data_IF_890296887031
#
_entry.id   IF_890296887031
#
_cell.length_a   1.000
_cell.length_b   1.000
_cell.length_c   1.000
_cell.angle_alpha   90.00
_cell.angle_beta   90.00
_cell.angle_gamma   90.00
#
_symmetry.space_group_name_H-M   'P 1'
#
loop_
_entity.id
_entity.type
_entity.pdbx_description
1 polymer ?
#
# COMPACT_ATOMS: atom_id res chain seq x y z
N UNK A 1 15.76 17.77 9.16
CA UNK A 1 16.54 16.20 9.03
C UNK A 1 17.41 16.15 8.22
N UNK A 2 16.92 16.34 6.53
CA UNK A 2 17.64 16.36 5.58
C UNK A 2 19.08 16.76 5.62
N UNK A 3 18.65 18.32 5.83
CA UNK A 3 19.94 18.85 5.62
C UNK A 3 20.96 18.77 6.76
N UNK A 4 20.82 17.95 8.09
CA UNK A 4 21.22 17.77 9.17
C UNK A 4 22.26 16.34 8.36
N UNK A 5 21.36 15.15 7.36
CA UNK A 5 21.89 14.49 7.39
C UNK A 5 23.13 14.50 6.57
N UNK A 6 22.97 15.23 5.33
CA UNK A 6 23.94 15.68 4.52
C UNK A 6 24.69 16.56 5.18
N UNK A 7 24.72 17.13 6.19
CA UNK A 7 26.10 17.34 6.62
C UNK A 7 26.90 16.33 7.59
N UNK A 8 26.28 15.89 8.26
CA UNK A 8 26.98 14.76 9.43
C UNK A 8 27.11 13.79 9.04
N UNK A 9 26.78 13.59 8.10
CA UNK A 9 26.61 11.67 7.92
C UNK A 9 27.52 11.73 6.97
N UNK A 10 28.53 11.53 6.65
CA UNK A 10 29.61 11.65 5.68
C UNK A 10 30.25 9.78 5.35
N UNK A 11 30.51 9.32 5.69
CA UNK A 11 30.97 7.56 5.67
C UNK A 11 29.60 6.77 6.54
N UNK A 12 29.97 5.24 5.81
CA UNK A 12 29.27 4.32 5.97
C UNK A 12 29.43 3.88 7.65
N UNK A 13 30.36 4.31 8.51
CA UNK A 13 30.13 4.45 9.70
C UNK A 13 29.89 5.12 10.62
N UNK A 14 29.19 6.31 10.03
CA UNK A 14 28.26 7.67 10.64
C UNK A 14 27.01 7.39 11.34
N UNK A 15 27.03 5.67 11.78
CA UNK A 15 25.65 5.43 12.55
C UNK A 15 25.05 6.21 13.25
N UNK A 16 25.63 6.73 14.18
CA UNK A 16 26.01 6.85 15.76
C UNK A 16 24.86 8.67 15.63
N UNK A 17 25.85 9.60 14.75
CA UNK A 17 24.65 10.63 13.97
C UNK A 17 24.04 10.11 13.15
N UNK A 18 23.15 9.58 12.69
CA UNK A 18 22.85 9.36 11.82
C UNK A 18 21.52 8.93 12.48
N UNK A 19 21.66 8.07 13.83
CA UNK A 19 20.50 7.82 14.67
C UNK A 19 20.03 9.02 15.89
N UNK A 20 21.05 10.06 15.69
CA UNK A 20 20.83 11.17 17.29
C UNK A 20 20.16 12.03 15.70
N UNK A 21 20.17 12.72 14.59
CA UNK A 21 19.36 13.26 13.83
C UNK A 21 18.40 12.43 13.80
N UNK A 22 18.13 11.70 13.56
CA UNK A 22 16.78 10.76 13.44
C UNK A 22 15.92 10.97 15.00
N UNK A 23 16.27 10.67 15.96
CA UNK A 23 15.85 10.41 17.30
C UNK A 23 15.46 12.15 17.42
N UNK A 24 16.15 12.99 17.08
CA UNK A 24 16.05 14.47 17.99
C UNK A 24 14.61 15.13 16.78
N UNK A 25 15.28 14.51 15.85
CA UNK A 25 13.81 15.52 14.73
C UNK A 25 12.69 14.91 14.75
N UNK A 26 12.42 13.52 15.38
CA UNK A 26 11.35 12.95 15.60
C UNK A 26 10.73 13.59 17.14
N UNK A 27 11.86 13.52 18.07
CA UNK A 27 11.85 14.25 19.47
C UNK A 27 11.14 15.79 18.97
N UNK A 28 11.57 16.47 18.67
CA UNK A 28 11.21 17.78 18.15
C UNK A 28 10.14 18.20 17.66
N UNK A 29 9.49 17.26 16.75
CA UNK A 29 8.20 17.18 15.71
C UNK A 29 6.80 16.51 16.89
N UNK A 30 7.18 16.23 17.70
CA UNK A 30 6.51 15.53 18.95
C UNK A 30 6.06 17.00 19.73
N UNK A 31 7.27 17.69 20.18
CA UNK A 31 7.10 18.45 21.01
C UNK A 31 6.42 19.70 20.94
N UNK A 32 6.95 20.17 19.28
CA UNK A 32 6.48 20.97 18.99
C UNK A 32 4.60 20.98 18.28
N UNK A 33 4.33 19.70 18.11
CA UNK A 33 3.05 19.62 18.18
C UNK A 33 2.58 19.49 19.22
N UNK A 34 2.91 19.14 20.46
CA UNK A 34 2.76 18.76 21.82
C UNK A 34 2.53 20.72 22.34
N UNK A 35 3.50 21.70 21.64
CA UNK A 35 2.93 22.94 22.15
C UNK A 35 1.69 23.75 21.39
N UNK A 36 1.42 23.04 20.16
CA UNK A 36 -0.05 23.58 19.65
C UNK A 36 -1.13 22.96 20.05
N UNK A 37 -1.05 21.56 20.56
CA UNK A 37 -2.36 21.08 21.35
C UNK A 37 -2.67 21.71 22.71
N UNK A 38 -1.64 21.88 23.21
CA UNK A 38 -1.42 22.09 24.76
C UNK A 38 -2.65 23.94 24.85
N UNK A 39 -2.71 24.44 24.17
CA UNK A 39 -3.56 25.75 24.42
C UNK A 39 -4.98 25.54 24.25
N UNK A 40 -5.20 24.00 23.27
CA UNK A 40 -6.77 23.46 23.49
C UNK A 40 -7.15 22.49 24.39
N UNK A 41 -5.98 21.69 25.14
CA UNK A 41 -6.31 20.89 25.94
C UNK A 41 -5.74 21.41 27.25
N UNK A 42 -6.46 20.65 28.49
CA UNK A 42 -6.96 21.21 30.05
C UNK A 42 -6.00 19.82 30.87
N UNK A 43 -4.95 19.78 31.22
CA UNK A 43 -5.06 18.67 32.36
C UNK A 43 -5.76 18.67 33.38
N UNK A 44 -6.77 17.36 32.92
CA UNK A 44 -7.85 16.76 34.32
C UNK A 44 -7.40 15.96 34.73
N UNK A 45 -8.02 15.46 35.91
CA UNK A 45 -7.41 14.69 37.36
C UNK A 45 -8.48 13.23 36.37
N UNK A 46 -8.67 12.14 35.62
CA UNK A 46 -9.53 11.40 35.49
C UNK A 46 -9.58 9.99 36.62
N UNK A 47 -10.51 9.43 36.74
CA UNK A 47 -11.15 8.51 37.79
C UNK A 47 -9.87 7.38 37.10
N UNK A 48 -9.38 6.06 37.77
CA UNK A 48 -8.85 5.15 37.17
C UNK A 48 -9.60 4.19 36.26
N UNK A 49 -11.05 4.21 36.81
CA UNK A 49 -12.03 3.07 35.81
C UNK A 49 -12.42 3.47 34.78
N UNK A 50 -12.67 5.01 34.64
CA UNK A 50 -12.48 5.65 33.01
C UNK A 50 -11.27 5.44 32.00
N UNK A 51 -9.87 5.95 32.95
CA UNK A 51 -9.12 5.45 32.27
C UNK A 51 -8.94 3.89 31.89
N UNK A 52 -9.24 2.74 33.02
CA UNK A 52 -8.94 1.10 32.31
C UNK A 52 -10.22 0.77 31.36
N UNK A 53 -11.37 1.29 30.99
CA UNK A 53 -12.44 1.23 30.03
C UNK A 53 -11.81 2.06 28.98
N UNK A 54 -11.45 3.58 28.76
CA UNK A 54 -10.43 3.74 27.83
C UNK A 54 -9.77 3.34 26.91
N UNK A 55 -9.04 2.52 28.24
CA UNK A 55 -6.81 1.24 27.71
C UNK A 55 -7.81 0.35 27.13
N UNK A 56 -8.82 -0.14 27.45
CA UNK A 56 -9.32 -1.43 26.50
C UNK A 56 -9.57 -1.41 25.18
N UNK A 57 -10.43 -0.41 24.87
CA UNK A 57 -10.96 -0.36 23.72
C UNK A 57 -9.81 0.48 22.77
N UNK A 58 -8.97 1.39 23.44
CA UNK A 58 -7.67 2.00 22.92
C UNK A 58 -6.72 0.46 22.41
N UNK A 59 -6.88 -0.34 23.27
CA UNK A 59 -5.27 -1.58 23.02
C UNK A 59 -6.20 -2.51 21.46
N UNK A 60 -7.33 -2.38 21.62
CA UNK A 60 -8.25 -3.10 20.49
C UNK A 60 -7.75 -2.26 19.03
N UNK A 61 -7.94 -1.04 19.17
CA UNK A 61 -7.52 -0.18 18.14
C UNK A 61 -5.97 -0.16 18.11
N UNK A 62 -5.38 -0.23 19.02
CA UNK A 62 -3.89 -0.46 18.63
C UNK A 62 -3.09 -1.79 17.95
N UNK A 63 -3.96 -3.13 18.76
CA UNK A 63 -3.73 -4.06 17.92
C UNK A 63 -4.26 -4.41 16.70
N UNK A 64 -5.75 -3.67 15.95
CA UNK A 64 -6.19 -3.71 14.28
C UNK A 64 -5.31 -2.56 13.94
N UNK A 65 -4.76 -1.22 14.30
CA UNK A 65 -3.81 -0.49 13.24
C UNK A 65 -2.32 -1.15 13.48
N UNK A 66 -1.63 -2.02 14.46
CA UNK A 66 -0.52 -2.50 13.96
C UNK A 66 -0.86 -4.25 13.29
N UNK A 67 -1.94 -4.49 13.14
CA UNK A 67 -2.01 -6.13 12.75
C UNK A 67 -1.49 -6.22 11.41
N UNK A 68 -1.50 -5.47 10.42
CA UNK A 68 -0.36 -5.35 9.10
C UNK A 68 0.63 -5.47 9.28
N UNK A 69 1.62 -4.79 10.23
CA UNK A 69 3.04 -4.79 10.81
C UNK A 69 3.08 -6.29 11.35
N UNK A 70 2.58 -7.04 11.99
CA UNK A 70 3.11 -8.28 12.00
C UNK A 70 3.31 -9.25 10.89
N UNK A 71 2.80 -8.86 10.03
CA UNK A 71 2.90 -9.66 8.67
C UNK A 71 4.70 -9.49 8.44
N UNK A 72 4.94 -7.83 8.30
CA UNK A 72 6.40 -7.56 7.35
C UNK A 72 7.37 -7.82 8.44
N UNK A 73 6.94 -7.67 10.09
CA UNK A 73 7.84 -7.92 11.20
C UNK A 73 8.45 -9.20 11.54
N UNK A 74 7.64 -9.99 11.05
CA UNK A 74 7.70 -11.24 11.22
C UNK A 74 8.64 -11.94 10.28
N UNK A 75 8.30 -11.55 8.98
CA UNK A 75 9.02 -11.56 7.83
C UNK A 75 10.55 -11.36 7.99
N UNK A 76 10.53 -10.10 8.11
CA UNK A 76 11.88 -9.72 8.58
C UNK A 76 13.01 -10.30 9.65
N UNK A 77 11.96 -10.82 10.96
CA UNK A 77 12.62 -11.59 12.16
C UNK A 77 13.07 -12.79 11.82
N UNK A 78 12.94 -13.57 10.72
CA UNK A 78 13.17 -14.49 9.85
C UNK A 78 14.28 -14.78 9.06
N UNK A 79 14.15 -13.52 8.17
CA UNK A 79 15.21 -13.15 7.10
C UNK A 79 16.59 -12.26 8.04
N UNK A 80 16.38 -12.26 8.91
CA UNK A 80 17.75 -11.81 9.74
C UNK A 80 18.08 -12.92 10.45
N UNK A 81 17.54 -13.96 10.39
CA UNK A 81 18.87 -15.08 10.95
C UNK A 81 19.08 -15.53 9.69
N UNK A 82 19.49 -15.30 8.55
CA UNK A 82 20.51 -15.65 7.36
C UNK A 82 21.75 -15.59 7.60
N UNK A 83 22.20 -15.95 7.18
CA UNK A 83 24.06 -16.00 7.02
C UNK A 83 23.77 -14.37 6.18
N UNK A 84 23.35 -14.22 4.71
CA UNK A 84 23.08 -13.60 3.86
C UNK A 84 22.44 -12.09 4.36
N UNK A 85 23.15 -11.41 4.82
CA UNK A 85 22.29 -9.61 5.25
C UNK A 85 22.01 -8.79 4.05
N UNK A 86 22.68 -9.11 2.91
CA UNK A 86 21.42 -8.69 2.17
C UNK A 86 20.35 -9.19 1.43
N UNK A 87 19.24 -10.65 2.11
CA UNK A 87 18.43 -10.82 1.70
C UNK A 87 17.19 -9.67 2.57
N UNK A 88 17.75 -9.20 4.02
CA UNK A 88 16.97 -8.27 4.20
C UNK A 88 16.99 -7.02 3.86
N UNK A 89 18.16 -6.48 3.28
CA UNK A 89 18.25 -5.19 2.31
C UNK A 89 17.33 -5.41 1.21
N UNK A 90 17.40 -6.26 0.76
CA UNK A 90 16.60 -6.53 -0.88
C UNK A 90 14.64 -6.79 -0.16
N UNK A 91 14.63 -7.19 0.71
CA UNK A 91 13.22 -7.35 1.51
C UNK A 91 12.88 -5.80 1.55
N UNK A 92 13.60 -5.07 2.41
CA UNK A 92 13.51 -3.77 2.36
C UNK A 92 13.41 -2.44 2.06
N UNK A 93 14.40 -2.72 0.68
CA UNK A 93 14.45 -1.68 -0.04
C UNK A 93 12.63 -1.93 -1.55
N UNK A 94 13.02 -3.11 -1.44
CA UNK A 94 11.38 -3.67 -1.90
C UNK A 94 9.95 -3.38 -1.69
N UNK A 95 10.05 -2.94 -0.36
CA UNK A 95 8.92 -2.69 0.62
C UNK A 95 8.82 -0.96 0.57
N UNK A 96 9.56 -0.16 0.56
CA UNK A 96 9.65 0.75 0.82
C UNK A 96 9.35 1.65 -0.96
N UNK A 97 9.70 1.11 -1.67
CA UNK A 97 9.81 1.31 -3.01
C UNK A 97 7.80 1.62 -3.08
N UNK A 98 7.43 -0.12 -3.03
CA UNK A 98 5.91 0.09 -3.53
C UNK A 98 5.30 0.60 -1.59
N UNK A 99 5.79 1.05 -0.68
CA UNK A 99 5.64 2.27 0.17
C UNK A 99 4.95 3.18 -0.25
N UNK A 100 5.96 3.55 -1.23
CA UNK A 100 6.27 5.16 -1.70
C UNK A 100 4.77 5.39 -2.73
N UNK A 101 4.77 4.22 -3.33
CA UNK A 101 3.29 4.08 -4.26
C UNK A 101 2.32 4.13 -3.28
N UNK A 102 1.91 3.47 -2.75
CA UNK A 102 0.46 2.91 -1.99
C UNK A 102 0.00 4.05 -1.06
N UNK A 103 1.26 4.97 -0.29
CA UNK A 103 1.30 5.93 0.65
C UNK A 103 0.31 6.88 0.18
N UNK A 104 0.42 7.38 -1.09
CA UNK A 104 -0.21 8.21 -2.33
C UNK A 104 -1.85 8.18 -2.39
N UNK A 105 -1.65 6.64 -2.66
CA UNK A 105 -2.96 6.20 -3.02
C UNK A 105 -3.87 5.74 -1.93
N UNK A 106 -3.46 5.75 -0.93
CA UNK A 106 -4.49 5.25 0.67
C UNK A 106 -5.43 6.46 1.13
N UNK A 107 -4.38 7.90 1.13
CA UNK A 107 -4.84 8.91 0.63
C UNK A 107 -6.40 9.02 0.19
N UNK A 108 -6.75 8.48 -0.72
CA UNK A 108 -7.84 8.86 -1.15
C UNK A 108 -9.20 7.87 -0.46
N UNK A 109 -8.81 6.90 0.10
CA UNK A 109 -9.88 5.98 0.63
C UNK A 109 -9.92 6.44 2.04
N UNK A 110 -8.94 7.14 2.67
CA UNK A 110 -8.71 7.23 4.27
C UNK A 110 -9.54 8.79 4.30
N UNK A 111 -9.69 9.70 3.20
CA UNK A 111 -10.84 10.85 3.80
C UNK A 111 -12.11 10.21 3.29
N UNK A 112 -12.50 9.20 2.90
CA UNK A 112 -13.89 8.47 2.83
C UNK A 112 -14.42 8.18 3.94
N UNK A 113 -13.49 7.37 4.74
CA UNK A 113 -13.83 6.29 6.04
C UNK A 113 -14.72 7.35 6.98
N UNK A 114 -14.46 8.59 7.36
CA UNK A 114 -15.42 9.72 8.20
C UNK A 114 -16.70 9.45 7.62
N UNK A 115 -16.62 9.74 5.97
CA UNK A 115 -18.21 9.72 5.47
C UNK A 115 -19.06 9.34 5.61
N UNK A 116 -18.30 7.78 5.07
CA UNK A 116 -18.97 6.47 5.48
C UNK A 116 -19.73 6.17 6.67
N UNK A 117 -18.63 6.65 7.61
CA UNK A 117 -19.37 6.55 9.10
C UNK A 117 -20.63 7.29 9.44
N UNK A 118 -20.25 8.34 8.70
CA UNK A 118 -21.58 9.56 8.96
C UNK A 118 -22.70 8.68 8.21
N UNK A 119 -22.99 8.66 6.89
CA UNK A 119 -23.97 7.68 6.23
C UNK A 119 -24.46 6.54 6.86
N UNK A 120 -24.07 5.91 7.50
CA UNK A 120 -24.46 5.04 8.03
C UNK A 120 -24.97 5.10 9.32
N UNK A 121 -24.36 6.16 10.00
CA UNK A 121 -24.88 6.42 11.62
C UNK A 121 -26.11 7.13 11.05
N UNK A 122 -26.39 8.09 9.72
CA UNK A 122 -27.87 8.31 9.68
C UNK A 122 -28.91 7.61 9.18
N UNK A 123 -28.62 6.16 8.74
CA UNK A 123 -28.73 4.84 8.18
C UNK A 123 -29.33 5.28 6.49
N UNK A 124 -28.91 5.91 5.64
CA UNK A 124 -28.45 6.32 4.31
C UNK A 124 -27.58 5.78 3.64
N UNK A 125 -28.09 4.30 3.59
CA UNK A 125 -27.53 2.96 2.87
C UNK A 125 -27.65 3.40 1.55
N UNK A 126 -28.47 3.82 0.29
CA UNK A 126 -27.69 4.53 -0.48
C UNK A 126 -26.81 5.49 -0.89
N UNK A 127 -26.64 6.09 0.05
CA UNK A 127 -25.23 7.39 0.01
C UNK A 127 -24.03 6.66 0.37
N UNK A 128 -24.10 5.69 1.13
CA UNK A 128 -23.27 4.93 1.55
C UNK A 128 -22.68 3.93 0.76
N UNK A 129 -23.69 3.22 0.18
CA UNK A 129 -23.43 2.23 -1.06
C UNK A 129 -22.83 2.86 -2.37
N UNK A 130 -23.42 4.10 -2.58
CA UNK A 130 -22.72 4.87 -3.71
C UNK A 130 -21.17 5.48 -3.45
N UNK A 131 -21.04 5.67 -2.07
CA UNK A 131 -19.78 6.34 -1.64
C UNK A 131 -18.65 5.32 -1.73
N UNK A 132 -18.99 4.20 -1.11
CA UNK A 132 -17.93 2.88 -1.50
C UNK A 132 -17.93 2.83 -2.72
N UNK A 133 -19.03 2.58 -3.43
CA UNK A 133 -18.00 2.30 -4.82
C UNK A 133 -17.51 2.98 -5.90
N UNK A 134 -17.92 4.27 -5.73
CA UNK A 134 -17.06 5.34 -5.94
C UNK A 134 -15.86 5.21 -5.64
N UNK A 135 -15.37 5.46 -4.29
CA UNK A 135 -13.90 5.58 -3.60
C UNK A 135 -13.20 4.25 -4.11
N UNK A 136 -13.84 3.24 -3.70
CA UNK A 136 -13.06 1.69 -4.02
C UNK A 136 -12.91 1.64 -5.78
N UNK A 137 -13.83 1.99 -6.99
CA UNK A 137 -13.45 2.25 -8.17
C UNK A 137 -12.23 3.25 -8.24
N UNK A 138 -12.31 4.45 -8.03
CA UNK A 138 -10.87 5.31 -7.84
C UNK A 138 -10.02 4.70 -7.04
N UNK A 139 -9.89 4.00 -6.05
CA UNK A 139 -8.58 3.61 -5.51
C UNK A 139 -7.78 2.55 -6.73
N UNK A 140 -9.02 1.44 -6.93
CA UNK A 140 -8.45 0.35 -7.52
C UNK A 140 -8.16 1.26 -9.48
N UNK A 141 -8.42 1.85 -10.06
CA UNK A 141 -8.62 2.13 -11.11
C UNK A 141 -6.88 3.06 -11.27
N UNK A 142 -6.23 3.29 -10.16
CA UNK A 142 -4.67 3.74 -10.07
C UNK A 142 -3.89 2.95 -9.17
N UNK A 143 -4.30 2.18 -8.45
CA UNK A 143 -3.33 0.66 -7.89
C UNK A 143 -3.17 -0.39 -8.50
N UNK A 144 -4.11 -0.41 -9.31
CA UNK A 144 -4.18 -1.56 -10.46
C UNK A 144 -3.40 -1.68 -11.49
N UNK A 145 -3.12 -0.61 -12.29
CA UNK A 145 -2.12 -0.28 -13.63
C UNK A 145 -0.62 0.15 -12.92
N UNK A 146 -0.69 0.40 -12.01
CA UNK A 146 0.33 0.99 -11.36
C UNK A 146 1.22 -0.24 -10.46
N UNK A 147 0.54 -1.37 -9.97
CA UNK A 147 0.99 -2.29 -9.34
C UNK A 147 1.35 -3.35 -10.69
N UNK A 148 1.08 -3.32 -11.55
CA UNK A 148 1.38 -4.43 -12.78
C UNK A 148 2.31 -3.57 -13.32
N UNK A 149 2.18 -2.36 -13.47
CA UNK A 149 3.56 -1.72 -13.86
C UNK A 149 4.81 -1.91 -13.05
N UNK A 150 4.53 -1.98 -12.35
CA UNK A 150 6.21 -2.26 -11.04
C UNK A 150 6.17 -3.49 -11.08
N UNK A 151 5.23 -4.31 -11.56
CA UNK A 151 5.54 -5.92 -11.78
C UNK A 151 6.61 -6.46 -12.86
N UNK A 152 6.38 -5.23 -13.90
CA UNK A 152 7.31 -5.41 -15.27
C UNK A 152 8.06 -4.86 -14.69
N UNK A 153 8.11 -3.76 -14.34
CA UNK A 153 9.55 -2.58 -14.26
C UNK A 153 9.98 -2.91 -12.33
N UNK A 154 9.87 -3.53 -12.00
CA UNK A 154 10.27 -4.00 -10.77
C UNK A 154 11.95 -3.76 -10.44
N UNK A 155 12.30 -4.92 -11.23
CA UNK A 155 14.15 -4.31 -11.48
C UNK A 155 14.84 -3.32 -11.72
N UNK A 156 14.35 -2.21 -12.92
CA UNK A 156 14.29 -1.21 -13.11
C UNK A 156 14.38 -0.21 -11.94
N UNK A 157 13.11 -0.19 -11.72
CA UNK A 157 12.99 0.88 -10.24
C UNK A 157 13.87 0.49 -9.01
N UNK A 158 13.73 -0.94 -8.64
CA UNK A 158 15.68 -1.29 -7.81
C UNK A 158 16.40 -0.30 -7.99
N UNK A 159 16.57 -0.73 -9.19
CA UNK A 159 18.21 -0.13 -10.05
C UNK A 159 18.31 1.36 -9.43
N UNK A 160 16.99 1.94 -10.04
CA UNK A 160 16.84 3.80 -9.89
C UNK A 160 16.87 3.99 -8.41
N UNK A 161 15.97 3.35 -7.51
CA UNK A 161 15.77 3.36 -5.87
C UNK A 161 17.15 3.53 -5.34
N UNK A 162 17.86 2.32 -5.41
CA UNK A 162 19.06 1.62 -4.52
C UNK A 162 20.23 1.67 -5.01
N UNK A 163 20.89 1.46 -6.72
CA UNK A 163 21.68 1.25 -7.26
C UNK A 163 21.67 -0.55 -8.01
N UNK A 164 22.88 -0.47 -8.89
CA UNK A 164 22.58 -1.77 -9.88
C UNK A 164 23.16 -2.81 -8.75
N UNK A 165 23.95 -2.88 -7.74
CA UNK A 165 23.87 -3.61 -6.77
C UNK A 165 22.92 -4.30 -5.46
N UNK A 166 21.87 -3.74 -6.37
CA UNK A 166 20.37 -4.49 -5.25
C UNK A 166 19.72 -4.80 -6.44
N UNK A 167 19.92 -5.26 -7.88
CA UNK A 167 19.18 -5.77 -9.15
C UNK A 167 18.79 -6.90 -8.29
N UNK A 168 19.01 -7.62 -7.86
CA UNK A 168 18.54 -9.41 -6.65
C UNK A 168 17.59 -8.85 -6.77
N UNK A 169 17.30 -7.48 -5.65
CA UNK A 169 15.89 -7.13 -5.35
C UNK A 169 14.33 -7.17 -5.95
N UNK A 170 15.09 -7.05 -7.59
CA UNK A 170 13.89 -6.81 -8.34
C UNK A 170 12.81 -8.13 -8.39
N UNK A 171 13.13 -9.01 -8.51
CA UNK A 171 12.46 -9.84 -8.02
C UNK A 171 11.15 -9.73 -7.05
N UNK A 172 11.42 -9.26 -5.75
CA UNK A 172 11.11 -8.91 -4.87
C UNK A 172 10.16 -7.66 -4.90
N UNK A 173 10.72 -6.86 -5.29
CA UNK A 173 9.82 -5.61 -5.90
C UNK A 173 8.89 -6.15 -6.59
N UNK A 174 9.11 -6.89 -7.52
CA UNK A 174 7.74 -7.39 -8.76
C UNK A 174 6.85 -8.25 -7.50
N UNK A 175 7.37 -8.93 -6.78
CA UNK A 175 6.08 -9.90 -5.75
C UNK A 175 5.47 -9.24 -4.94
N UNK A 176 6.11 -7.63 -4.15
CA UNK A 176 5.30 -7.36 -3.13
C UNK A 176 4.30 -6.00 -4.44
N UNK A 177 5.09 -5.95 -5.50
CA UNK A 177 3.54 -5.38 -6.36
C UNK A 177 2.69 -6.51 -6.78
N UNK A 178 3.08 -7.25 -6.61
CA UNK A 178 1.86 -8.27 -6.87
C UNK A 178 0.92 -8.61 -5.64
N UNK A 179 1.62 -8.81 -4.23
CA UNK A 179 0.68 -8.41 -3.25
C UNK A 179 0.40 -7.69 -3.21
N UNK A 180 0.75 -6.21 -3.76
CA UNK A 180 0.10 -5.12 -3.70
C UNK A 180 -1.60 -4.93 -4.35
N UNK A 181 -1.83 -5.88 -5.08
CA UNK A 181 -2.98 -6.27 -5.64
C UNK A 181 -4.44 -6.77 -4.79
N UNK A 182 -3.23 -7.97 -4.06
CA UNK A 182 -4.28 -8.53 -2.64
C UNK A 182 -4.80 -7.17 -2.01
N UNK A 183 -3.85 -7.20 -1.19
CA UNK A 183 -3.50 -5.69 -0.05
C UNK A 183 -4.66 -4.30 -0.63
N UNK A 184 -4.83 -4.76 -1.72
CA UNK A 184 -5.85 -3.25 -2.04
C UNK A 184 -7.10 -3.73 -1.74
N UNK A 185 -7.44 -4.84 -1.85
CA UNK A 185 -8.65 -5.49 -1.61
C UNK A 185 -9.21 -5.63 -0.52
N UNK A 186 -7.95 -6.25 0.55
CA UNK A 186 -7.84 -6.26 1.78
C UNK A 186 -8.11 -4.95 2.47
N UNK A 187 -7.32 -3.94 1.58
CA UNK A 187 -7.40 -2.59 2.54
C UNK A 187 -8.99 -2.51 2.07
N UNK A 188 -10.10 -1.96 1.04
CA UNK A 188 -11.30 -1.80 0.85
C UNK A 188 -12.15 -2.70 1.55
N UNK A 189 -12.21 -3.78 1.50
CA UNK A 189 -13.03 -4.71 2.41
C UNK A 189 -13.00 -4.04 4.24
N UNK A 190 -11.49 -4.51 4.20
CA UNK A 190 -11.68 -4.07 5.77
C UNK A 190 -11.70 -3.05 6.29
N UNK A 191 -11.22 -1.74 5.90
CA UNK A 191 -11.30 -0.67 6.58
C UNK A 191 -12.37 0.43 5.81
N UNK A 192 -12.92 0.31 4.49
CA UNK A 192 -14.04 0.92 4.46
C UNK A 192 -15.61 0.33 4.28
N UNK A 193 -15.23 -0.94 4.82
CA UNK A 193 -16.41 -1.65 4.71
C UNK A 193 -16.64 -2.61 6.13
N UNK A 194 -15.56 -3.32 6.28
CA UNK A 194 -16.10 -4.35 7.71
C UNK A 194 -15.70 -2.98 8.95
N UNK A 195 -14.54 -2.38 8.77
CA UNK A 195 -14.40 -1.39 9.98
C UNK A 195 -15.47 -0.46 10.38
N UNK A 196 -15.93 0.29 9.10
CA UNK A 196 -16.82 1.38 9.65
C UNK A 196 -18.16 0.98 9.36
N UNK A 197 -18.41 -0.72 9.56
CA UNK A 197 -19.60 -1.29 10.44
C UNK A 197 -19.34 -1.64 11.66
N UNK A 198 -18.67 -1.04 12.50
CA UNK A 198 -18.28 -1.23 14.18
C UNK A 198 -17.91 -2.92 14.50
N UNK A 199 -17.21 -3.56 13.15
CA UNK A 199 -16.87 -4.87 13.14
C UNK A 199 -15.18 -4.78 13.77
N UNK A 200 -14.59 -3.96 14.03
CA UNK A 200 -12.61 -4.22 14.15
C UNK A 200 -12.41 -4.80 15.17
N UNK A 201 -13.47 -5.60 16.12
CA UNK A 201 -12.87 -6.91 16.34
C UNK A 201 -13.00 -8.46 15.31
N UNK A 202 -13.87 -8.28 14.79
CA UNK A 202 -13.86 -9.41 13.77
C UNK A 202 -12.18 -9.09 13.03
N UNK A 203 -12.37 -7.97 12.52
CA UNK A 203 -11.37 -7.67 11.38
C UNK A 203 -10.12 -8.03 11.98
N UNK A 204 -9.62 -7.33 13.35
CA UNK A 204 -8.80 -8.05 14.07
C UNK A 204 -8.40 -9.25 14.29
N UNK A 205 -9.46 -9.92 14.39
CA UNK A 205 -9.83 -11.11 14.36
C UNK A 205 -8.91 -12.34 13.18
N UNK A 206 -9.76 -11.69 11.80
CA UNK A 206 -9.24 -11.98 10.73
C UNK A 206 -7.39 -11.41 10.46
N UNK A 207 -7.08 -10.72 11.08
CA UNK A 207 -5.81 -10.15 11.10
C UNK A 207 -4.70 -10.97 11.68
N UNK A 208 -5.43 -11.35 13.01
CA UNK A 208 -4.59 -12.23 13.92
C UNK A 208 -4.54 -13.94 13.18
N UNK A 209 -5.40 -14.31 12.79
CA UNK A 209 -5.67 -15.80 11.94
C UNK A 209 -4.41 -15.58 10.59
N UNK A 210 -4.57 -14.53 9.90
CA UNK A 210 -3.45 -14.64 8.75
C UNK A 210 -2.01 -14.47 9.52
N UNK A 211 -1.56 -13.58 10.48
CA UNK A 211 -0.79 -13.52 10.98
C UNK A 211 -0.24 -14.94 11.59
N UNK A 212 -0.91 -16.05 12.08
CA UNK A 212 -0.37 -17.10 12.58
C UNK A 212 0.01 -17.67 11.71
N UNK A 213 -1.45 -18.08 10.48
CA UNK A 213 -1.19 -18.53 8.93
C UNK A 213 0.81 -18.29 8.40
N UNK A 214 1.07 -16.69 8.63
CA UNK A 214 2.11 -16.13 8.23
C UNK A 214 3.40 -16.44 8.83
N UNK A 215 3.55 -16.60 9.96
CA UNK A 215 4.17 -17.19 11.38
C UNK A 215 4.27 -18.70 11.06
N UNK A 216 3.48 -19.60 10.95
CA UNK A 216 3.52 -21.10 10.40
C UNK A 216 4.36 -21.37 9.03
N UNK A 217 3.70 -20.55 8.22
CA UNK A 217 4.76 -20.75 6.74
C UNK A 217 6.63 -20.19 7.25
N UNK A 218 6.32 -19.45 7.58
CA UNK A 218 7.50 -18.26 8.10
C UNK A 218 8.76 -19.61 8.50
N UNK A 219 7.98 -19.86 9.80
CA UNK A 219 8.85 -21.21 10.49
C UNK A 219 8.91 -22.47 9.67
N UNK A 220 8.29 -22.41 8.78
CA UNK A 220 8.38 -23.89 7.50
C UNK A 220 9.36 -23.66 6.80
N UNK A 221 9.68 -22.25 6.14
CA UNK A 221 11.16 -21.62 5.73
C UNK A 221 12.27 -22.02 6.35
N UNK A 222 12.11 -21.29 7.20
CA UNK A 222 13.48 -21.05 8.45
C UNK A 222 13.86 -22.46 8.51
N UNK A 223 12.98 -23.75 9.04
CA UNK A 223 13.09 -25.10 9.89
C UNK A 223 13.85 -25.37 8.31
N UNK A 224 13.77 -25.16 6.99
CA UNK A 224 13.97 -25.97 5.61
C UNK A 224 15.52 -24.94 5.45
N UNK A 225 15.71 -24.03 5.86
CA UNK A 225 17.01 -23.01 5.85
C UNK A 225 16.51 -21.96 4.87
N UNK A 226 15.64 -21.66 4.18
CA UNK A 226 15.41 -20.72 2.98
C UNK A 226 15.29 -19.59 3.75
N UNK A 227 16.34 -18.45 3.03
CA UNK A 227 15.81 -17.20 3.69
C UNK A 227 15.44 -15.81 2.54
N UNK A 228 15.65 -16.74 1.28
CA UNK A 228 15.46 -15.77 0.52
C UNK A 228 14.21 -14.47 -0.09
N UNK A 229 14.08 -13.48 0.44
CA UNK A 229 13.16 -12.35 0.64
C UNK A 229 12.03 -13.07 -0.30
N UNK A 230 12.13 -13.47 -1.51
CA UNK A 230 10.80 -13.70 -2.20
C UNK A 230 10.14 -14.89 -1.88
N UNK A 231 10.43 -15.51 -0.96
CA UNK A 231 9.69 -16.38 -0.48
C UNK A 231 8.99 -16.13 0.69
N UNK A 232 9.04 -15.17 1.46
CA UNK A 232 8.64 -14.44 3.01
C UNK A 232 7.32 -13.50 1.84
N UNK A 233 7.92 -12.88 0.93
CA UNK A 233 6.46 -12.49 0.24
C UNK A 233 5.78 -13.11 -0.28
N UNK A 234 6.33 -14.22 -0.79
CA UNK A 234 4.81 -15.02 -0.90
C UNK A 234 3.86 -15.92 0.42
N UNK A 235 4.66 -15.88 1.04
CA UNK A 235 4.31 -16.45 2.39
C UNK A 235 3.36 -15.61 3.42
N UNK A 236 3.05 -14.38 3.20
CA UNK A 236 2.90 -12.89 3.38
C UNK A 236 1.25 -12.92 2.30
N UNK A 237 1.78 -13.02 1.22
CA UNK A 237 0.81 -13.22 0.19
C UNK A 237 -0.12 -14.14 0.36
N UNK A 238 -0.11 -15.32 0.23
CA UNK A 238 -0.90 -16.46 0.58
C UNK A 238 -1.94 -16.17 2.03
N UNK A 239 -1.36 -15.67 2.98
CA UNK A 239 -2.05 -15.79 4.59
C UNK A 239 -2.48 -14.21 3.95
N UNK A 240 -2.32 -12.83 2.91
CA UNK A 240 -3.29 -11.69 2.84
C UNK A 240 -4.68 -12.91 2.17
N UNK A 241 -4.60 -13.37 1.25
CA UNK A 241 -5.12 -13.75 0.06
C UNK A 241 -6.79 -15.02 1.68
N UNK A 242 -6.28 -15.51 2.35
CA UNK A 242 -7.19 -16.18 3.37
C UNK A 242 -7.68 -15.16 4.33
N UNK A 243 -6.79 -13.98 4.31
CA UNK A 243 -7.92 -12.62 5.29
C UNK A 243 -8.75 -12.23 4.17
N UNK A 244 -8.64 -11.68 2.92
CA UNK A 244 -9.37 -11.15 1.97
C UNK A 244 -10.47 -12.04 1.62
N UNK A 245 -10.60 -13.76 1.71
CA UNK A 245 -10.87 -14.98 1.62
C UNK A 245 -12.21 -14.56 2.41
N UNK A 246 -11.75 -14.52 4.12
CA UNK A 246 -12.78 -14.15 5.29
C UNK A 246 -13.33 -13.18 5.51
N UNK A 247 -12.89 -11.83 4.95
CA UNK A 247 -13.63 -10.55 4.67
C UNK A 247 -14.60 -10.89 3.81
N UNK A 248 -14.62 -11.20 2.64
CA UNK A 248 -15.38 -11.66 1.47
C UNK A 248 -16.54 -12.45 2.02
N UNK A 249 -15.85 -13.72 2.83
CA UNK A 249 -17.10 -14.69 3.53
C UNK A 249 -18.23 -13.85 4.66
N UNK A 250 -17.25 -12.55 5.57
CA UNK A 250 -18.25 -12.26 6.81
C UNK A 250 -19.19 -11.10 5.66
N UNK A 251 -18.28 -10.51 4.76
CA UNK A 251 -19.62 -9.23 4.32
C UNK A 251 -20.77 -9.68 3.37
N UNK A 252 -20.48 -11.11 3.02
CA UNK A 252 -21.71 -11.68 2.12
C UNK A 252 -22.74 -12.58 3.14
N UNK A 253 -22.01 -12.93 4.62
CA UNK A 253 -22.74 -13.52 5.36
C UNK A 253 -24.19 -12.36 5.95
N UNK A 254 -23.05 -10.87 6.26
CA UNK A 254 -24.17 -10.13 6.68
C UNK A 254 -24.63 -8.87 6.14
N UNK A 255 -24.71 -9.36 4.68
CA UNK A 255 -25.14 -8.46 3.81
C UNK A 255 -24.90 -6.83 3.69
N UNK A 256 -23.40 -6.54 3.74
CA UNK A 256 -23.30 -5.26 4.10
C UNK A 256 -23.20 -4.68 3.10
N UNK A 257 -22.56 -4.93 1.95
CA UNK A 257 -22.39 -4.59 0.46
C UNK A 257 -22.50 -4.82 -0.04
N UNK A 258 -23.25 -4.87 -1.49
CA UNK A 258 -22.40 -5.50 -2.62
C UNK A 258 -21.23 -5.22 -3.27
N UNK A 259 -20.45 -6.66 -2.88
CA UNK A 259 -19.49 -6.55 -3.37
C UNK A 259 -19.19 -6.80 -5.05
N UNK A 260 -20.30 -7.00 -5.95
CA UNK A 260 -20.31 -6.96 -7.13
C UNK A 260 -19.62 -5.47 -8.22
N UNK A 261 -19.55 -5.03 -7.95
CA UNK A 261 -19.14 -3.58 -8.52
C UNK A 261 -17.56 -3.67 -8.11
N UNK A 262 -16.96 -3.74 -7.33
CA UNK A 262 -15.60 -3.67 -6.61
C UNK A 262 -15.06 -4.80 -7.59
N UNK A 263 -16.02 -6.35 -7.54
CA UNK A 263 -14.77 -7.36 -8.26
C UNK A 263 -14.87 -7.01 -9.91
N UNK A 264 -15.94 -6.56 -10.51
CA UNK A 264 -16.14 -6.18 -11.74
C UNK A 264 -15.28 -5.14 -11.94
N UNK A 265 -15.10 -4.02 -11.40
CA UNK A 265 -13.93 -3.01 -11.74
C UNK A 265 -12.67 -3.80 -11.53
N UNK A 266 -12.40 -4.66 -10.47
CA UNK A 266 -10.94 -5.11 -10.75
C UNK A 266 -10.57 -5.80 -11.59
N UNK A 267 -11.67 -6.53 -11.89
CA UNK A 267 -11.12 -7.68 -12.71
C UNK A 267 -11.28 -6.69 -14.42
N UNK A 268 -12.09 -5.93 -14.35
CA UNK A 268 -11.99 -4.60 -15.39
C UNK A 268 -10.71 -4.33 -15.47
N UNK A 269 -9.78 -3.56 -14.66
CA UNK A 269 -9.32 -3.00 -14.65
C UNK A 269 -7.73 -4.13 -15.12
N UNK A 270 -7.47 -5.16 -14.24
CA UNK A 270 -6.79 -5.98 -14.15
C UNK A 270 -6.53 -6.70 -16.09
N UNK A 271 -7.50 -6.48 -16.52
CA UNK A 271 -7.69 -7.47 -17.91
C UNK A 271 -7.05 -6.26 -18.73
N UNK A 272 -7.61 -5.19 -18.80
CA UNK A 272 -6.80 -4.20 -19.14
C UNK A 272 -6.07 -3.74 -19.08
N UNK A 273 -4.68 -3.85 -17.78
CA UNK A 273 -4.02 -3.44 -17.50
C UNK A 273 -2.66 -4.89 -18.01
N UNK A 274 -3.01 -5.76 -18.38
CA UNK A 274 -2.17 -6.76 -18.84
C UNK A 274 -1.75 -6.42 -20.49
N UNK A 275 -2.49 -5.70 -21.01
CA UNK A 275 -2.21 -5.05 -22.16
C UNK A 275 -0.87 -4.18 -22.16
N UNK A 276 0.21 -3.65 -20.47
CA UNK A 276 1.18 -3.00 -20.59
C UNK A 276 2.50 -4.59 -20.89
N UNK A 277 1.56 -5.70 -20.78
CA UNK A 277 2.97 -6.07 -21.08
C UNK A 277 3.55 -6.56 -22.53
N UNK A 278 2.81 -6.42 -23.54
CA UNK A 278 3.24 -6.78 -24.93
C UNK A 278 3.63 -4.64 -25.16
N UNK A 279 3.51 -3.98 -24.80
CA UNK A 279 4.29 -2.30 -24.20
C UNK A 279 5.54 -2.59 -23.97
N UNK A 280 5.71 -3.32 -22.57
CA UNK A 280 6.71 -3.70 -22.57
C UNK A 280 8.13 -3.88 -23.05
N UNK A 281 7.57 -4.99 -23.45
CA UNK A 281 8.60 -5.68 -24.10
C UNK A 281 8.62 -5.34 -25.54
N UNK A 282 8.04 -4.39 -26.32
CA UNK A 282 7.83 -3.95 -27.63
C UNK A 282 9.01 -2.83 -27.66
N UNK A 283 9.01 -1.92 -25.80
CA UNK A 283 9.96 -1.05 -26.19
C UNK A 283 11.08 -1.98 -25.81
N UNK A 284 11.25 -2.65 -25.09
CA UNK A 284 12.60 -3.43 -24.49
C UNK A 284 13.03 -3.80 -25.32
N UNK A 285 12.40 -4.54 -26.78
CA UNK A 285 13.58 -4.72 -28.00
C UNK A 285 13.30 -3.43 -28.84
N UNK A 286 12.76 -2.34 -28.80
CA UNK A 286 13.11 -1.06 -29.83
C UNK A 286 14.40 -0.50 -29.21
N UNK A 287 14.57 -0.32 -27.62
CA UNK A 287 15.58 0.25 -27.04
C UNK A 287 16.90 -1.13 -26.69
N UNK A 288 16.29 -1.84 -27.26
CA UNK A 288 17.37 -2.90 -27.23
C UNK A 288 18.31 -3.71 -26.09
N UNK A 289 17.64 -3.44 -25.35
CA UNK A 289 17.51 -2.99 -23.88
C UNK A 289 17.97 -4.88 -22.71
N UNK A 290 19.51 -4.96 -23.07
CA UNK A 290 19.61 -6.62 -22.50
C UNK A 290 20.00 -6.43 -20.99
N UNK A 291 20.29 -5.65 -20.18
CA UNK A 291 20.83 -5.53 -18.61
C UNK A 291 20.27 -4.38 -18.51
N UNK A 292 19.87 -4.64 -16.66
CA UNK A 292 19.28 -3.63 -16.16
C UNK A 292 19.93 -2.44 -15.80
N UNK A 293 21.37 -2.55 -16.21
CA UNK A 293 21.82 -1.07 -16.22
C UNK A 293 21.09 0.22 -16.08
N UNK A 294 21.27 1.44 -15.47
CA UNK A 294 20.89 2.72 -15.80
C UNK A 294 21.40 3.21 -16.90
N UNK A 295 21.04 3.15 -18.28
CA UNK A 295 21.73 4.56 -19.12
C UNK A 295 20.35 4.64 -19.64
N UNK A 296 20.90 6.28 -20.59
CA UNK A 296 19.92 7.05 -21.22
C UNK A 296 18.51 6.34 -22.24
N UNK A 297 19.54 5.11 -23.04
CA UNK A 297 18.39 4.41 -23.17
C UNK A 297 17.61 3.60 -22.49
N UNK A 298 17.68 3.08 -21.54
CA UNK A 298 16.95 2.51 -20.07
C UNK A 298 15.77 3.16 -19.98
N UNK A 299 16.29 4.78 -19.56
CA UNK A 299 15.22 5.46 -18.94
C UNK A 299 14.61 6.21 -20.18
N UNK A 300 14.67 5.94 -20.89
CA UNK A 300 13.65 6.55 -22.25
C UNK A 300 13.01 5.21 -22.01
N UNK A 301 13.59 3.98 -22.29
CA UNK A 301 12.39 2.90 -22.19
C UNK A 301 11.44 2.40 -21.29
N UNK A 302 11.73 2.84 -20.02
CA UNK A 302 11.27 3.50 -18.71
C UNK A 302 10.09 4.01 -18.92
N UNK A 303 10.39 5.04 -19.63
CA UNK A 303 9.61 6.93 -19.86
C UNK A 303 8.62 6.11 -20.94
N UNK A 304 8.62 5.40 -21.61
CA UNK A 304 8.17 5.10 -23.02
C UNK A 304 6.76 4.18 -22.72
N UNK A 305 7.79 3.09 -21.84
CA UNK A 305 6.81 1.73 -21.00
C UNK A 305 5.54 2.74 -20.65
N UNK A 306 5.84 3.86 -19.54
CA UNK A 306 5.04 4.43 -18.70
C UNK A 306 4.02 4.80 -19.55
N UNK A 307 4.29 5.99 -20.40
CA UNK A 307 3.49 6.81 -21.29
C UNK A 307 2.87 6.13 -21.95
N UNK A 308 3.04 4.90 -22.95
CA UNK A 308 2.03 4.45 -23.72
C UNK A 308 1.39 3.20 -22.90
N UNK A 309 1.43 3.00 -22.12
CA UNK A 309 1.05 2.21 -20.77
C UNK A 309 -0.08 2.95 -20.24
N UNK A 310 0.27 3.96 -19.96
CA UNK A 310 -1.22 5.43 -19.32
C UNK A 310 -1.91 5.32 -20.41
N UNK A 311 -1.46 6.20 -21.74
CA UNK A 311 -2.52 6.03 -22.86
C UNK A 311 -3.03 5.25 -23.27
N UNK A 312 -2.68 3.58 -23.00
CA UNK A 312 -3.14 2.98 -23.52
C UNK A 312 -4.16 2.83 -22.37
N UNK A 313 -3.97 2.12 -21.26
CA UNK A 313 -4.90 2.38 -20.52
C UNK A 313 -6.50 2.92 -20.41
N UNK A 314 -5.77 4.82 -20.76
CA UNK A 314 -6.71 5.30 -20.65
C UNK A 314 -7.84 5.50 -21.74
N UNK A 315 -7.05 5.36 -23.06
CA UNK A 315 -7.67 4.95 -24.16
C UNK A 315 -8.54 3.51 -23.97
N UNK A 316 -8.41 2.67 -23.45
CA UNK A 316 -8.99 1.64 -23.63
C UNK A 316 -10.53 1.95 -22.59
N UNK A 317 -10.44 2.51 -21.59
CA UNK A 317 -11.44 2.82 -20.27
C UNK A 317 -12.40 3.95 -20.82
N UNK A 318 -12.24 4.84 -22.21
CA UNK A 318 -12.26 5.98 -22.41
C UNK A 318 -13.41 5.35 -23.19
N UNK A 319 -13.06 4.58 -24.44
CA UNK A 319 -13.99 3.98 -25.38
C UNK A 319 -14.96 3.28 -25.25
N UNK A 320 -15.15 2.71 -23.23
CA UNK A 320 -15.61 1.36 -23.14
C UNK A 320 -16.79 2.53 -22.39
N UNK A 321 -16.47 3.38 -21.95
CA UNK A 321 -16.93 4.65 -21.48
C UNK A 321 -16.73 3.90 -19.86
N UNK A 322 -15.97 3.93 -19.42
CA UNK A 322 -15.78 3.48 -17.77
C UNK A 322 -16.03 4.49 -17.09
N UNK A 323 -17.56 4.80 -15.40
CA UNK A 323 -17.58 5.67 -14.88
C UNK A 323 -16.41 6.39 -14.39
N UNK A 324 -15.58 5.57 -13.72
CA UNK A 324 -14.29 6.19 -13.12
C UNK A 324 -13.79 6.84 -14.07
N UNK A 325 -13.53 6.57 -15.09
CA UNK A 325 -12.52 7.00 -16.26
C UNK A 325 -13.78 8.75 -16.75
N UNK A 326 -14.39 8.19 -16.97
CA UNK A 326 -15.45 9.69 -17.16
C UNK A 326 -15.58 10.87 -16.28
N UNK A 327 -15.55 10.35 -14.99
CA UNK A 327 -15.97 11.38 -13.88
C UNK A 327 -14.53 11.60 -13.84
N UNK A 328 -13.17 11.23 -13.49
CA UNK A 328 -12.09 11.59 -13.42
C UNK A 328 -11.72 12.83 -14.29
N UNK A 329 -11.75 12.68 -15.73
CA UNK A 329 -12.07 13.33 -16.97
C UNK A 329 -12.53 14.66 -16.88
N UNK A 330 -14.13 14.68 -15.87
CA UNK A 330 -14.67 15.87 -15.45
C UNK A 330 -14.42 16.04 -14.13
N UNK A 331 -13.90 15.91 -13.29
CA UNK A 331 -12.69 17.01 -13.18
C UNK A 331 -11.91 17.34 -13.36
N UNK A 332 -10.91 16.67 -14.22
CA UNK A 332 -9.75 17.39 -14.85
C UNK A 332 -10.20 18.70 -15.59
N UNK A 333 -11.35 18.63 -16.08
CA UNK A 333 -12.05 19.18 -17.71
C UNK A 333 -12.44 20.74 -16.52
N UNK A 334 -12.99 20.17 -15.50
CA UNK A 334 -13.95 21.53 -14.88
C UNK A 334 -12.44 22.19 -14.20
N UNK A 335 -11.26 21.98 -13.55
CA UNK A 335 -10.42 22.56 -12.71
C UNK A 335 -9.55 23.13 -13.77
N UNK A 336 -9.73 22.53 -15.09
CA UNK A 336 -8.34 23.20 -15.99
C UNK A 336 -8.83 24.48 -16.94
N UNK A 337 -10.69 24.37 -17.59
CA UNK A 337 -11.13 24.96 -18.24
C UNK A 337 -12.35 25.92 -17.52
N UNK A 338 -13.04 25.47 -16.15
CA UNK A 338 -13.23 26.46 -15.57
C UNK A 338 -12.72 27.66 -14.94
N UNK A 339 -11.40 27.85 -14.63
CA UNK A 339 -10.49 28.85 -13.91
C UNK A 339 -10.33 29.66 -15.06
N UNK A 340 -9.90 29.19 -16.50
CA UNK A 340 -10.03 30.59 -17.07
C UNK A 340 -11.39 31.26 -17.76
N UNK A 341 -12.54 31.15 -17.01
CA UNK A 341 -13.79 31.92 -17.28
C UNK A 341 -14.09 32.88 -15.98
N UNK A 342 -13.08 32.97 -15.19
CA UNK A 342 -13.09 33.84 -13.97
C UNK A 342 -12.40 34.87 -14.13
#
# INVERSE_FOLDING_TARGET
>A
MLISIFTFVKAENDIIPYALIMTTTTILNYFISFLWIKKDVSFVKIPIKEILISSKNMFIMLLLANANMLYTLLDRLFITRSPHLEYISYYTISMNIVMLITIVLTGTINVTIPRLSYYLGKKDNDSYEYLINQSSSLFLFFIIPTGIGLILLGTFATVIYASEKYTAAGIVTSLFALRTLVWSLEYILGNQIIFVNDKERTLTLYYFIGGIINLLLNTLLYINNIFQAEYYVLTTLIAECIVVTLEILFIKKYNLVSLRSIFQKSTRYIAISLGFIPIYYTCKNIFQITSHTININALIMICCTITFSALYYASVLYIIKDSTMMYTMDILYNKLFKKFKK
#
